data_IF_673450105088
#
_entry.id   IF_673450105088
#
_cell.length_a   1.000
_cell.length_b   1.000
_cell.length_c   1.000
_cell.angle_alpha   90.00
_cell.angle_beta   90.00
_cell.angle_gamma   90.00
#
_symmetry.space_group_name_H-M   'P 1'
#
loop_
_entity.id
_entity.type
_entity.pdbx_description
1 polymer ?
#
# COMPACT_ATOMS: atom_id res chain seq x y z
N UNK A 1 -53.45 13.40 38.84
CA UNK A 1 -54.02 11.72 39.01
C UNK A 1 -53.18 11.11 38.13
N UNK A 2 -52.17 10.40 38.70
CA UNK A 2 -52.33 9.14 40.05
C UNK A 2 -52.08 8.15 38.68
N UNK A 3 -50.66 7.38 38.84
CA UNK A 3 -50.32 6.09 38.57
C UNK A 3 -50.58 5.17 37.70
N UNK A 4 -49.83 4.09 37.39
CA UNK A 4 -48.69 3.10 37.38
C UNK A 4 -47.84 2.61 36.88
N UNK A 5 -46.76 2.42 37.41
CA UNK A 5 -45.39 1.33 36.54
C UNK A 5 -46.38 -0.12 36.51
N UNK A 6 -45.22 -0.46 35.86
CA UNK A 6 -45.42 -2.47 35.73
C UNK A 6 -43.91 -2.60 35.36
N UNK A 7 -43.12 -2.72 35.80
CA UNK A 7 -41.56 -3.50 35.66
C UNK A 7 -42.07 -5.24 35.77
N UNK A 8 -41.14 -5.71 34.83
CA UNK A 8 -40.67 -7.19 34.50
C UNK A 8 -39.58 -7.63 34.57
N UNK A 9 -39.26 -7.58 35.89
CA UNK A 9 -38.22 -8.58 35.46
C UNK A 9 -38.47 -10.14 35.38
N UNK A 10 -37.43 -10.53 34.27
CA UNK A 10 -36.98 -12.00 34.77
C UNK A 10 -35.24 -12.04 34.16
N UNK A 11 -34.41 -12.58 35.25
CA UNK A 11 -34.00 -13.77 36.00
C UNK A 11 -33.36 -14.39 35.27
N UNK A 12 -31.92 -14.52 35.65
CA UNK A 12 -30.93 -15.05 35.42
C UNK A 12 -31.11 -16.93 34.88
N UNK A 13 -30.25 -17.25 33.94
CA UNK A 13 -30.01 -18.53 33.87
C UNK A 13 -28.48 -18.49 33.34
N UNK A 14 -27.60 -19.02 34.23
CA UNK A 14 -26.28 -19.17 34.46
C UNK A 14 -26.32 -20.68 34.09
N UNK A 15 -25.31 -21.29 32.94
CA UNK A 15 -25.35 -22.62 32.85
C UNK A 15 -24.13 -22.63 32.37
N UNK A 16 -23.18 -23.14 33.48
CA UNK A 16 -21.29 -23.68 33.49
C UNK A 16 -21.31 -24.88 32.49
N UNK A 17 -20.70 -24.90 31.39
CA UNK A 17 -20.04 -26.29 30.87
C UNK A 17 -18.47 -26.14 31.02
N UNK A 18 -17.80 -27.21 31.70
CA UNK A 18 -16.58 -27.16 31.45
C UNK A 18 -16.57 -28.57 30.84
N UNK A 19 -16.38 -28.94 29.96
CA UNK A 19 -15.54 -30.07 28.91
C UNK A 19 -13.92 -29.75 28.20
N UNK A 20 -12.98 -30.82 29.00
CA UNK A 20 -11.85 -31.28 28.56
C UNK A 20 -10.78 -30.89 27.73
N UNK A 21 -9.79 -30.73 28.30
CA UNK A 21 -8.51 -30.69 27.73
C UNK A 21 -8.00 -31.73 26.87
N UNK A 22 -7.89 -32.38 25.45
CA UNK A 22 -7.23 -33.25 25.41
C UNK A 22 -5.71 -32.80 25.33
N UNK A 23 -4.65 -32.87 25.76
CA UNK A 23 -3.16 -32.81 25.01
C UNK A 23 -2.96 -34.10 24.65
N UNK A 24 -2.49 -34.23 23.76
CA UNK A 24 -1.66 -34.99 23.16
C UNK A 24 -0.98 -34.57 22.34
N UNK A 25 0.97 -35.02 23.05
CA UNK A 25 1.99 -34.76 22.04
C UNK A 25 2.16 -35.46 21.36
N UNK A 26 2.21 -35.26 19.83
CA UNK A 26 2.84 -35.83 18.54
C UNK A 26 3.78 -35.59 18.46
N UNK A 27 4.68 -36.59 18.72
CA UNK A 27 6.13 -37.00 19.10
C UNK A 27 6.10 -37.45 16.96
N UNK A 28 7.09 -36.72 16.12
CA UNK A 28 7.38 -37.66 15.14
C UNK A 28 9.29 -37.24 14.52
N UNK A 29 9.29 -38.08 13.92
CA UNK A 29 10.78 -38.54 14.67
C UNK A 29 11.52 -37.99 13.18
N UNK A 30 12.72 -37.53 13.12
CA UNK A 30 13.09 -37.23 12.29
C UNK A 30 14.18 -38.53 11.27
N UNK A 31 13.71 -38.48 10.33
CA UNK A 31 14.52 -39.55 9.49
C UNK A 31 16.15 -39.45 8.82
N UNK A 32 16.70 -40.27 8.78
CA UNK A 32 18.34 -39.22 8.04
C UNK A 32 18.43 -39.84 6.32
N UNK A 33 18.93 -38.62 5.79
CA UNK A 33 19.55 -38.26 4.62
C UNK A 33 20.53 -39.51 4.37
N UNK A 34 20.14 -40.28 2.68
CA UNK A 34 20.76 -41.16 1.98
C UNK A 34 21.66 -40.27 1.21
N UNK A 35 23.20 -39.60 0.87
CA UNK A 35 23.78 -38.28 0.20
C UNK A 35 24.38 -39.79 -0.29
N UNK A 36 24.12 -39.72 -1.75
CA UNK A 36 24.66 -40.73 -2.70
C UNK A 36 24.87 -40.09 -4.20
N UNK A 37 25.40 -39.42 -4.51
CA UNK A 37 26.30 -38.44 -6.12
C UNK A 37 27.39 -38.89 -5.87
N UNK A 38 28.41 -39.61 -7.26
CA UNK A 38 29.37 -39.99 -7.24
C UNK A 38 29.71 -39.03 -8.72
N UNK A 39 31.00 -38.23 -8.79
CA UNK A 39 30.94 -37.22 -9.64
C UNK A 39 32.06 -37.88 -10.55
N UNK A 40 31.56 -37.90 -11.64
CA UNK A 40 32.37 -38.70 -13.17
C UNK A 40 33.20 -37.45 -13.77
N UNK A 41 34.50 -38.14 -13.74
CA UNK A 41 35.19 -36.94 -15.01
C UNK A 41 34.56 -36.84 -16.24
N UNK A 42 34.10 -35.70 -16.29
CA UNK A 42 33.72 -34.93 -17.92
C UNK A 42 35.00 -35.35 -18.90
N UNK A 43 35.26 -35.76 -20.28
CA UNK A 43 36.58 -35.79 -20.90
C UNK A 43 36.53 -34.45 -21.74
N UNK A 44 38.09 -34.08 -21.57
CA UNK A 44 38.30 -32.48 -22.16
C UNK A 44 38.44 -33.13 -23.85
N UNK A 45 37.55 -32.32 -24.46
CA UNK A 45 38.24 -32.36 -26.08
C UNK A 45 39.15 -30.98 -26.66
N UNK A 46 39.92 -31.39 -27.24
CA UNK A 46 40.95 -30.49 -27.22
C UNK A 46 40.20 -30.27 -28.99
N UNK A 47 39.71 -29.08 -29.10
CA UNK A 47 39.47 -28.70 -30.90
C UNK A 47 40.70 -28.03 -31.25
N UNK A 48 41.02 -28.69 -32.56
CA UNK A 48 42.22 -27.46 -33.05
C UNK A 48 41.34 -26.54 -34.07
N UNK A 49 42.03 -25.55 -33.90
CA UNK A 49 41.12 -23.63 -34.18
C UNK A 49 42.15 -23.64 -36.16
N UNK A 50 40.94 -24.04 -37.40
CA UNK A 50 41.81 -23.43 -38.43
C UNK A 50 41.73 -22.07 -38.40
N UNK A 51 42.61 -20.95 -38.86
CA UNK A 51 42.52 -19.77 -39.00
C UNK A 51 42.09 -19.34 -40.88
N UNK A 52 40.91 -19.08 -40.76
CA UNK A 52 40.42 -18.84 -42.01
C UNK A 52 41.08 -16.98 -41.86
N UNK A 53 41.73 -16.49 -43.22
CA UNK A 53 41.83 -15.24 -42.97
C UNK A 53 40.59 -14.38 -43.92
N UNK A 54 39.27 -14.12 -43.10
CA UNK A 54 38.57 -13.34 -44.30
C UNK A 54 38.88 -11.51 -44.31
N UNK A 55 38.21 -11.30 -45.25
CA UNK A 55 38.89 -10.11 -45.80
C UNK A 55 37.97 -8.82 -44.57
N UNK A 56 39.28 -7.82 -44.41
CA UNK A 56 38.56 -6.86 -43.59
C UNK A 56 37.20 -5.63 -43.95
N UNK A 57 36.40 -6.01 -43.88
CA UNK A 57 35.34 -5.27 -43.49
C UNK A 57 35.44 -3.67 -43.22
N UNK A 58 35.29 -2.42 -43.67
CA UNK A 58 35.74 -1.48 -43.94
C UNK A 58 34.54 -1.09 -42.98
N UNK A 59 34.26 -1.17 -41.77
CA UNK A 59 33.14 -0.35 -41.13
C UNK A 59 33.30 1.41 -41.09
N UNK A 60 32.09 1.32 -41.57
CA UNK A 60 31.27 2.91 -41.06
C UNK A 60 31.29 3.46 -39.68
N UNK A 61 31.41 4.83 -39.66
CA UNK A 61 31.31 4.94 -38.40
C UNK A 61 29.75 4.91 -37.98
N UNK A 62 29.89 3.95 -36.51
CA UNK A 62 28.83 3.72 -35.79
C UNK A 62 28.31 5.06 -35.13
N UNK A 63 27.04 5.99 -35.18
CA UNK A 63 26.56 7.02 -34.75
C UNK A 63 26.17 6.60 -33.38
N UNK A 64 27.04 6.60 -32.36
CA UNK A 64 26.53 6.61 -31.12
C UNK A 64 25.47 7.23 -30.46
N UNK A 65 24.06 6.77 -30.40
CA UNK A 65 23.43 7.69 -29.82
C UNK A 65 24.04 8.18 -28.44
N UNK A 66 23.41 9.47 -28.34
CA UNK A 66 23.54 9.77 -26.76
C UNK A 66 23.17 9.15 -25.65
N UNK A 67 23.22 8.33 -24.63
CA UNK A 67 22.54 8.07 -23.55
C UNK A 67 21.20 8.53 -23.52
N UNK A 68 19.94 7.60 -23.29
CA UNK A 68 18.93 8.29 -22.96
C UNK A 68 19.02 8.63 -21.55
N UNK A 69 18.80 9.84 -21.02
CA UNK A 69 19.09 10.13 -19.27
C UNK A 69 17.60 9.26 -18.92
N UNK A 70 18.46 8.66 -17.82
CA UNK A 70 18.03 7.53 -16.94
C UNK A 70 16.83 8.51 -15.90
N UNK A 71 16.06 8.57 -15.77
CA UNK A 71 15.37 9.38 -15.20
C UNK A 71 15.40 8.79 -13.82
N UNK A 72 16.02 9.48 -12.29
CA UNK A 72 16.04 9.11 -11.27
C UNK A 72 14.65 8.37 -11.17
N UNK A 73 14.81 7.13 -10.76
CA UNK A 73 13.81 6.37 -10.19
C UNK A 73 12.66 7.14 -9.30
N UNK A 74 11.17 7.07 -9.90
CA UNK A 74 10.30 7.47 -9.78
C UNK A 74 9.22 8.32 -10.45
N UNK A 75 8.24 8.37 -9.87
CA UNK A 75 6.96 9.20 -10.95
C UNK A 75 6.46 10.51 -10.43
N UNK A 76 6.25 11.83 -10.99
CA UNK A 76 5.32 12.59 -11.02
C UNK A 76 4.10 12.65 -11.74
N UNK A 77 2.96 12.45 -11.20
CA UNK A 77 1.76 12.80 -11.86
C UNK A 77 0.91 13.56 -11.72
N UNK A 78 0.40 14.81 -12.56
CA UNK A 78 -0.32 15.71 -12.82
C UNK A 78 -2.05 15.16 -13.03
N UNK A 79 -1.89 14.01 -13.67
CA UNK A 79 -3.41 13.29 -13.96
C UNK A 79 -3.85 14.06 -15.38
N UNK A 80 -2.93 14.85 -16.41
CA UNK A 80 -3.16 15.45 -17.42
C UNK A 80 -2.97 14.20 -18.87
N UNK A 81 -2.33 13.17 -18.21
CA UNK A 81 -2.44 12.07 -19.17
C UNK A 81 -2.78 10.59 -19.11
N UNK A 82 -3.18 9.66 -19.37
CA UNK A 82 -3.77 8.96 -19.29
C UNK A 82 -3.62 8.11 -17.67
N UNK A 83 -3.57 6.82 -17.46
CA UNK A 83 -3.70 6.09 -16.46
C UNK A 83 -2.74 4.70 -16.72
N UNK A 84 -2.36 4.53 -18.10
CA UNK A 84 -1.80 3.63 -18.18
C UNK A 84 -0.64 3.09 -17.67
N UNK A 85 0.21 3.76 -16.94
CA UNK A 85 1.28 3.95 -16.09
C UNK A 85 0.98 3.10 -14.29
N UNK A 86 -0.35 2.77 -14.33
CA UNK A 86 -1.51 2.99 -12.92
C UNK A 86 -1.43 1.29 -13.41
N UNK A 87 -1.42 0.25 -12.12
CA UNK A 87 -2.21 -1.43 -12.00
C UNK A 87 -3.57 -0.98 -11.94
N UNK A 88 -4.07 -2.07 -11.91
CA UNK A 88 -5.23 -2.10 -11.76
C UNK A 88 -6.40 -1.64 -10.88
N UNK A 89 -7.33 -0.97 -10.42
CA UNK A 89 -8.17 -0.49 -9.53
C UNK A 89 -7.65 -1.68 -8.28
N UNK A 90 -6.95 -1.14 -7.71
CA UNK A 90 -7.06 -2.73 -6.22
C UNK A 90 -8.55 -1.72 -5.24
N UNK A 91 -9.64 -2.84 -4.69
CA UNK A 91 -10.81 -2.87 -4.61
C UNK A 91 -10.59 -3.94 -3.11
N UNK A 92 -10.83 -3.05 -2.18
CA UNK A 92 -11.23 -3.44 -0.75
C UNK A 92 -12.10 -3.00 -0.08
N UNK A 93 -13.34 -3.57 0.14
CA UNK A 93 -14.82 -3.44 0.40
C UNK A 93 -15.39 -5.03 1.79
N UNK A 94 -15.93 -4.20 2.91
CA UNK A 94 -16.48 -4.85 3.70
C UNK A 94 -18.45 -4.80 3.27
N UNK A 95 -18.77 -3.82 2.62
CA UNK A 95 -20.17 -3.14 2.24
C UNK A 95 -20.83 -3.64 1.57
N UNK A 96 -19.50 -3.44 0.25
CA UNK A 96 -20.24 -3.32 -1.50
C UNK A 96 -20.32 -4.94 -1.76
N UNK A 97 -21.74 -5.89 -1.46
CA UNK A 97 -22.08 -7.57 -1.78
C UNK A 97 -21.94 -7.36 -3.12
N UNK A 98 -20.97 -8.20 -4.08
CA UNK A 98 -21.69 -8.13 -5.43
C UNK A 98 -20.33 -7.40 -6.01
N UNK A 99 -19.67 -6.65 -5.77
CA UNK A 99 -18.29 -5.61 -6.80
C UNK A 99 -19.23 -5.03 -7.25
N UNK A 100 -19.67 -4.46 -7.27
CA UNK A 100 -20.54 -3.44 -8.20
C UNK A 100 -20.86 -1.68 -7.01
N UNK A 101 -19.37 -1.42 -7.80
CA UNK A 101 -18.84 -0.01 -6.83
C UNK A 101 -20.16 0.73 -7.15
N UNK A 102 -20.88 1.80 -6.71
CA UNK A 102 -21.20 3.36 -6.73
C UNK A 102 -20.50 4.24 -6.76
N UNK A 103 -19.40 3.85 -6.27
CA UNK A 103 -17.93 5.16 -6.78
C UNK A 103 -17.99 5.67 -7.91
N UNK A 104 -17.24 6.71 -8.71
CA UNK A 104 -16.82 7.09 -9.94
C UNK A 104 -15.51 7.63 -9.39
N UNK A 105 -14.66 7.13 -10.70
CA UNK A 105 -13.24 7.80 -10.70
C UNK A 105 -13.00 8.09 -11.80
N UNK A 106 -12.80 9.64 -11.66
CA UNK A 106 -12.83 10.56 -13.42
C UNK A 106 -11.58 11.67 -13.40
N UNK A 107 -10.63 11.56 -14.40
CA UNK A 107 -9.69 12.74 -14.32
C UNK A 107 -10.62 13.83 -15.38
N UNK A 108 -10.22 14.77 -14.50
CA UNK A 108 -10.85 16.60 -15.14
C UNK A 108 -10.51 17.49 -14.37
N UNK A 109 -9.75 18.61 -15.48
CA UNK A 109 -8.49 19.87 -15.06
C UNK A 109 -7.29 19.19 -14.29
N UNK A 110 -6.54 18.83 -14.68
CA UNK A 110 -5.79 18.07 -14.45
C UNK A 110 -5.52 17.60 -12.78
N UNK A 111 -6.14 16.44 -12.79
CA UNK A 111 -6.47 15.81 -11.66
C UNK A 111 -7.17 14.39 -11.41
N UNK A 112 -7.33 13.84 -10.74
CA UNK A 112 -8.00 12.26 -10.47
C UNK A 112 -8.81 12.51 -9.35
N UNK A 113 -10.39 12.80 -9.39
CA UNK A 113 -11.04 12.78 -9.00
C UNK A 113 -12.01 11.43 -8.64
N UNK A 114 -12.07 11.47 -6.86
CA UNK A 114 -12.94 10.06 -6.54
C UNK A 114 -14.14 10.60 -5.97
N UNK A 115 -15.35 10.65 -6.80
CA UNK A 115 -16.51 10.78 -6.04
C UNK A 115 -17.30 9.48 -5.45
N UNK A 116 -16.97 9.09 -3.82
CA UNK A 116 -17.02 7.98 -3.19
C UNK A 116 -18.52 7.63 -2.77
N UNK A 117 -19.13 6.67 -3.12
CA UNK A 117 -20.92 6.64 -2.21
C UNK A 117 -20.98 5.11 -1.60
N UNK A 118 -19.91 4.49 -1.50
CA UNK A 118 -19.49 3.50 -1.16
C UNK A 118 -19.13 2.84 0.33
N UNK A 119 -19.69 2.73 1.51
CA UNK A 119 -19.48 2.52 2.69
C UNK A 119 -18.48 1.70 2.72
N UNK A 120 -17.65 1.63 3.97
CA UNK A 120 -16.44 0.63 4.26
C UNK A 120 -15.50 0.42 3.22
N UNK A 121 -15.04 0.99 2.41
CA UNK A 121 -14.93 1.07 0.37
C UNK A 121 -13.31 1.69 0.74
N UNK A 122 -12.02 0.88 -0.23
CA UNK A 122 -10.76 1.22 0.12
C UNK A 122 -10.83 1.17 -1.41
N UNK A 123 -9.67 2.47 -1.52
CA UNK A 123 -9.60 1.91 -3.52
C UNK A 123 -8.26 2.90 -3.61
N UNK A 124 -7.25 1.51 -4.39
CA UNK A 124 -5.65 1.99 -4.62
C UNK A 124 -5.63 2.35 -5.65
N UNK A 125 -4.56 3.15 -5.91
CA UNK A 125 -3.70 2.88 -7.53
C UNK A 125 -2.35 3.35 -7.12
N UNK A 126 -2.10 2.28 -7.44
CA UNK A 126 -0.84 1.61 -7.45
C UNK A 126 0.31 2.10 -8.89
N UNK A 127 1.58 2.69 -8.48
CA UNK A 127 2.33 3.02 -9.90
C UNK A 127 2.98 2.12 -10.34
N UNK A 128 3.28 1.71 -11.42
CA UNK A 128 4.26 0.60 -12.41
C UNK A 128 5.68 0.73 -12.21
N UNK A 129 6.05 2.31 -11.93
CA UNK A 129 7.42 1.90 -11.36
C UNK A 129 7.78 1.16 -10.43
N UNK A 130 9.15 0.49 -10.68
CA UNK A 130 9.92 0.23 -9.75
C UNK A 130 10.69 1.08 -9.11
N UNK A 131 10.61 1.29 -7.73
CA UNK A 131 11.71 2.15 -6.97
C UNK A 131 12.66 1.71 -5.74
N UNK A 132 13.12 2.15 -5.03
CA UNK A 132 14.01 1.90 -3.95
C UNK A 132 13.15 1.53 -2.48
N UNK A 133 12.98 0.53 -1.86
CA UNK A 133 12.08 0.79 -0.95
C UNK A 133 12.13 1.62 0.28
N UNK A 134 13.77 2.99 -0.32
CA UNK A 134 13.49 3.80 0.96
C UNK A 134 13.20 4.59 -0.26
N UNK A 135 11.67 5.24 0.03
CA UNK A 135 10.86 6.37 -1.09
C UNK A 135 10.11 7.22 0.20
N UNK A 136 10.01 7.99 -1.21
CA UNK A 136 9.15 9.46 -0.38
C UNK A 136 7.80 9.29 -0.92
N UNK A 137 6.37 8.93 -0.79
CA UNK A 137 5.11 9.54 -1.75
C UNK A 137 4.33 10.77 -0.67
N UNK A 138 4.60 11.65 -2.09
CA UNK A 138 3.62 13.40 -1.57
C UNK A 138 3.00 13.71 -2.75
N UNK A 139 1.50 13.91 -2.09
CA UNK A 139 0.20 14.14 -2.97
C UNK A 139 -0.21 15.88 -2.21
N UNK A 140 -1.05 15.91 -3.45
CA UNK A 140 -1.57 17.45 -3.57
C UNK A 140 -2.83 16.80 -3.63
N UNK A 141 -3.59 17.27 -2.20
CA UNK A 141 -5.07 16.80 -1.98
C UNK A 141 -6.02 17.74 -1.19
N UNK A 142 -7.53 17.51 -2.03
CA UNK A 142 -8.47 17.63 -0.99
C UNK A 142 -9.48 16.92 -0.77
N UNK A 143 -10.28 17.37 0.35
CA UNK A 143 -11.09 16.25 0.57
C UNK A 143 -12.85 17.02 0.97
N UNK A 144 -13.84 17.31 0.16
CA UNK A 144 -15.29 17.40 0.07
C UNK A 144 -16.05 16.90 0.79
N UNK A 145 -17.10 17.10 1.58
CA UNK A 145 -18.34 16.46 1.96
C UNK A 145 -18.09 15.99 3.59
N UNK A 146 -18.24 14.35 3.55
CA UNK A 146 -18.14 13.65 5.03
C UNK A 146 -16.64 13.78 5.19
N UNK A 147 -16.34 14.37 6.01
CA UNK A 147 -15.12 14.47 6.15
C UNK A 147 -14.02 13.77 7.21
N UNK A 148 -15.26 12.77 8.19
CA UNK A 148 -14.38 11.48 8.45
C UNK A 148 -13.74 10.38 7.77
N UNK A 149 -14.01 10.70 6.36
CA UNK A 149 -13.40 9.63 5.22
C UNK A 149 -12.32 10.82 4.43
N UNK A 150 -11.35 10.04 3.55
CA UNK A 150 -10.53 10.73 3.07
C UNK A 150 -9.45 9.58 1.91
N UNK A 151 -8.60 10.25 2.60
CA UNK A 151 -7.22 9.71 1.46
C UNK A 151 -6.28 8.80 2.18
N UNK A 152 -5.25 8.08 1.67
CA UNK A 152 -4.30 7.57 1.54
C UNK A 152 -3.32 7.50 0.73
N UNK A 153 -1.77 7.43 1.31
CA UNK A 153 -0.41 7.14 0.64
C UNK A 153 -0.05 5.99 1.20
N UNK A 154 0.69 5.29 -0.12
CA UNK A 154 1.33 4.19 0.07
C UNK A 154 2.48 4.09 -0.02
N UNK A 155 3.77 3.27 0.34
CA UNK A 155 5.16 3.09 0.08
C UNK A 155 5.26 1.45 0.03
N UNK A 156 6.39 0.97 -0.21
CA UNK A 156 6.74 -0.25 -0.29
C UNK A 156 5.80 -1.27 -0.40
N UNK A 157 4.77 -1.54 -1.27
CA UNK A 157 3.77 -1.55 -1.76
C UNK A 157 4.78 -3.18 -2.84
N UNK A 158 4.27 -4.62 -1.91
CA UNK A 158 5.09 -5.71 -2.56
C UNK A 158 4.11 -5.50 -4.03
N UNK A 159 4.84 -6.70 -5.18
CA UNK A 159 4.05 -7.07 -6.32
C UNK A 159 2.90 -7.56 -6.05
N UNK A 160 2.57 -8.39 -4.92
CA UNK A 160 1.48 -9.06 -4.89
C UNK A 160 0.34 -8.84 -3.74
N UNK A 161 0.42 -6.94 -3.62
CA UNK A 161 -0.36 -6.52 -3.07
C UNK A 161 -0.64 -6.92 -1.50
N UNK A 162 0.15 -7.59 -0.80
CA UNK A 162 0.16 -8.91 0.44
C UNK A 162 0.56 -7.76 1.55
N UNK A 163 1.75 -7.01 1.56
CA UNK A 163 2.10 -5.97 2.54
C UNK A 163 2.12 -5.14 1.49
N UNK A 164 2.31 -3.64 2.52
CA UNK A 164 2.56 -2.20 2.53
C UNK A 164 2.46 -1.19 3.78
N UNK A 165 2.92 0.08 3.74
CA UNK A 165 2.83 1.22 4.65
C UNK A 165 2.23 2.09 4.09
N UNK A 166 1.31 2.27 5.32
CA UNK A 166 -0.10 3.45 4.56
C UNK A 166 -0.12 4.29 5.72
N UNK A 167 -0.29 5.55 5.09
CA UNK A 167 -0.60 6.73 6.13
C UNK A 167 -1.77 7.15 5.43
N UNK A 168 -3.09 6.84 6.41
CA UNK A 168 -4.78 7.27 6.18
C UNK A 168 -4.89 8.61 6.61
N UNK A 169 -5.52 9.42 5.95
CA UNK A 169 -5.48 11.41 6.43
C UNK A 169 -7.02 11.37 6.07
N UNK A 170 -8.01 11.49 7.16
CA UNK A 170 -9.17 11.93 7.03
C UNK A 170 -9.18 13.76 6.57
N UNK A 171 -10.32 13.96 6.10
CA UNK A 171 -10.68 15.41 5.69
C UNK A 171 -11.27 16.09 7.05
N UNK A 172 -10.65 15.82 8.16
CA UNK A 172 -10.90 16.60 9.52
C UNK A 172 -9.04 16.66 9.52
N UNK A 173 -8.46 15.49 9.05
CA UNK A 173 -6.77 16.22 9.31
C UNK A 173 -6.13 14.62 10.43
N UNK A 174 -7.25 14.09 11.07
CA UNK A 174 -6.94 12.82 11.61
C UNK A 174 -6.38 12.09 10.73
N UNK A 175 -5.12 11.27 11.07
CA UNK A 175 -4.08 10.62 10.63
C UNK A 175 -3.74 8.80 11.37
N UNK A 176 -3.65 7.94 10.85
CA UNK A 176 -3.28 7.08 10.86
C UNK A 176 -1.94 6.54 10.22
N UNK A 177 -0.96 6.08 10.73
CA UNK A 177 0.18 5.45 10.43
C UNK A 177 -0.33 3.39 10.93
N UNK A 178 -0.17 2.90 9.04
CA UNK A 178 -0.29 1.30 9.31
C UNK A 178 0.31 0.69 8.70
N UNK A 179 0.62 -0.43 8.82
CA UNK A 179 1.14 -1.56 8.01
C UNK A 179 -0.22 -2.73 7.96
N UNK A 180 -0.16 -2.80 6.36
CA UNK A 180 -0.56 -3.78 5.94
C UNK A 180 0.04 -4.80 5.80
N UNK A 181 -1.00 -6.12 6.13
CA UNK A 181 -0.33 -7.69 6.29
C UNK A 181 -1.64 -8.59 5.83
N UNK A 182 -1.48 -8.59 4.87
CA UNK A 182 -2.92 -9.73 4.23
C UNK A 182 -2.77 -10.60 5.10
N UNK A 183 -1.62 -11.49 5.21
CA UNK A 183 -0.76 -12.98 5.78
C UNK A 183 -2.24 -12.69 7.18
N UNK A 184 -2.32 -11.89 8.11
CA UNK A 184 -2.67 -11.68 9.62
C UNK A 184 -4.30 -11.86 9.13
N UNK A 185 -4.83 -11.52 8.23
CA UNK A 185 -6.33 -12.27 7.71
C UNK A 185 -6.20 -13.60 7.24
N UNK A 186 -5.57 -13.58 6.43
CA UNK A 186 -5.55 -15.29 5.58
C UNK A 186 -5.19 -16.53 6.45
N UNK A 187 -4.40 -16.32 7.30
CA UNK A 187 -3.55 -16.91 8.36
C UNK A 187 -4.24 -17.48 9.82
N UNK A 188 -4.35 -15.85 9.74
CA UNK A 188 -4.43 -15.70 11.43
C UNK A 188 -5.92 -15.53 12.02
N UNK A 189 -6.52 -15.12 10.66
CA UNK A 189 -8.27 -14.56 11.30
C UNK A 189 -8.47 -13.49 11.88
N UNK A 190 -7.28 -12.23 11.84
CA UNK A 190 -7.13 -10.91 12.61
C UNK A 190 -7.49 -9.64 11.42
N UNK A 191 -7.11 -8.46 11.68
CA UNK A 191 -7.22 -7.77 11.46
C UNK A 191 -6.04 -7.46 10.62
N UNK A 192 -5.78 -7.27 9.06
CA UNK A 192 -4.95 -7.17 8.14
C UNK A 192 -4.17 -5.78 8.66
N UNK A 193 -4.52 -4.78 8.93
CA UNK A 193 -4.09 -3.42 9.61
C UNK A 193 -3.12 -3.35 11.00
N UNK A 194 -2.35 -3.01 11.03
CA UNK A 194 -1.51 -2.69 12.20
C UNK A 194 -1.22 -1.65 12.35
N UNK A 195 -2.18 -0.72 13.26
CA UNK A 195 -1.41 0.81 13.73
C UNK A 195 -0.28 0.94 14.09
N UNK A 196 0.40 1.63 13.82
CA UNK A 196 1.63 2.21 15.04
C UNK A 196 1.35 3.28 14.64
N UNK A 197 0.71 4.26 14.68
CA UNK A 197 0.88 5.78 15.22
C UNK A 197 -0.95 6.27 14.61
N UNK A 198 -1.34 6.84 15.66
CA UNK A 198 -2.45 8.43 15.31
C UNK A 198 -1.56 9.17 15.88
N UNK A 199 -2.68 10.29 15.52
CA UNK A 199 -3.01 11.78 15.21
C UNK A 199 -4.09 12.33 14.79
N UNK A 200 -3.39 13.92 14.96
CA UNK A 200 -4.44 14.83 13.98
C UNK A 200 -3.64 16.08 13.73
N UNK A 201 -3.55 16.47 12.96
CA UNK A 201 -2.55 17.41 12.33
C UNK A 201 -3.48 18.52 13.14
N UNK A 202 -2.41 19.54 13.72
CA UNK A 202 -3.07 20.76 14.30
C UNK A 202 -3.66 21.75 13.26
N UNK A 203 -4.31 22.40 13.40
CA UNK A 203 -5.45 23.03 12.38
C UNK A 203 -4.53 24.43 11.98
N UNK A 204 -3.31 25.05 12.42
CA UNK A 204 -2.87 25.70 11.70
C UNK A 204 -1.71 25.05 10.80
N UNK A 205 -1.58 23.92 10.76
CA UNK A 205 -1.24 23.18 9.86
C UNK A 205 -1.82 22.02 8.52
N UNK A 206 -2.77 21.52 9.19
CA UNK A 206 -3.34 20.82 8.19
C UNK A 206 -5.00 21.71 7.93
N UNK A 207 -5.00 22.21 6.79
CA UNK A 207 -6.35 23.16 6.07
C UNK A 207 -7.79 22.04 5.50
N UNK A 208 -8.92 21.91 6.21
CA UNK A 208 -9.89 21.54 6.49
C UNK A 208 -10.67 22.17 5.51
N UNK A 209 -11.17 21.25 4.10
CA UNK A 209 -11.78 22.02 2.76
C UNK A 209 -10.81 22.56 2.07
N UNK A 210 -9.65 22.56 2.13
CA UNK A 210 -8.74 22.97 1.17
C UNK A 210 -7.49 21.97 0.90
N UNK A 211 -6.85 22.52 -0.49
CA UNK A 211 -6.26 21.74 -0.74
C UNK A 211 -4.88 21.48 0.24
N UNK A 212 -4.45 20.34 0.55
CA UNK A 212 -3.17 19.84 1.60
C UNK A 212 -2.12 19.84 0.21
N UNK A 213 -0.94 20.00 1.01
CA UNK A 213 0.49 19.04 0.51
C UNK A 213 1.06 18.00 1.60
N UNK A 214 1.00 17.08 1.07
CA UNK A 214 0.91 15.39 2.58
C UNK A 214 2.12 14.62 2.09
N UNK A 215 3.34 14.61 2.84
CA UNK A 215 4.77 14.09 2.52
C UNK A 215 4.45 12.82 3.39
N UNK A 216 4.65 11.41 2.78
CA UNK A 216 4.68 10.03 3.40
C UNK A 216 5.80 9.20 3.27
N UNK A 217 6.81 9.54 4.08
CA UNK A 217 8.20 8.93 3.98
C UNK A 217 8.44 7.50 4.56
N UNK A 218 9.27 6.74 3.64
CA UNK A 218 9.48 5.44 4.08
C UNK A 218 10.90 4.98 4.05
N UNK A 219 11.66 5.25 5.33
CA UNK A 219 13.27 5.73 5.21
C UNK A 219 13.67 4.58 6.52
N UNK A 220 14.55 3.37 5.88
CA UNK A 220 14.89 2.37 6.65
C UNK A 220 13.85 1.71 7.56
N UNK A 221 14.05 2.22 8.68
CA UNK A 221 13.03 1.72 9.86
C UNK A 221 12.15 2.36 10.19
N UNK A 222 12.32 3.78 9.41
CA UNK A 222 11.73 5.12 10.02
C UNK A 222 10.11 5.59 8.98
N UNK A 223 9.39 5.81 9.40
CA UNK A 223 7.96 5.48 8.74
C UNK A 223 7.32 6.99 9.23
N UNK A 224 7.12 8.08 8.18
CA UNK A 224 6.71 9.44 8.57
C UNK A 224 6.08 10.47 8.07
N UNK A 225 4.87 10.41 8.20
CA UNK A 225 3.97 12.00 7.83
C UNK A 225 4.26 13.44 8.29
N UNK A 226 4.24 13.98 6.87
CA UNK A 226 4.34 15.88 7.67
C UNK A 226 3.48 16.44 6.59
N UNK A 227 2.42 17.37 7.18
CA UNK A 227 1.24 18.12 6.26
C UNK A 227 1.74 19.43 5.84
N UNK A 228 2.14 19.69 4.77
CA UNK A 228 2.07 21.47 4.42
C UNK A 228 3.48 21.63 4.12
N UNK A 229 4.47 20.65 4.67
CA UNK A 229 6.00 21.38 4.40
C UNK A 229 6.07 21.93 5.71
N UNK A 230 5.34 22.06 6.71
CA UNK A 230 5.03 22.67 8.13
C UNK A 230 5.02 21.58 9.63
N UNK A 231 5.03 22.52 10.55
CA UNK A 231 4.97 21.74 11.66
C UNK A 231 5.69 20.58 11.86
N UNK A 232 5.41 19.80 12.94
CA UNK A 232 5.69 18.28 13.42
C UNK A 232 5.81 17.21 12.10
N UNK A 233 6.94 16.28 12.21
CA UNK A 233 7.10 14.94 11.84
C UNK A 233 6.41 13.96 12.87
N UNK A 234 5.44 13.47 12.19
CA UNK A 234 5.16 12.44 13.13
C UNK A 234 5.93 11.20 12.31
N UNK A 235 6.22 10.47 13.36
CA UNK A 235 7.29 9.51 12.80
C UNK A 235 7.47 8.06 14.02
N UNK A 236 6.97 7.56 13.56
CA UNK A 236 7.37 5.83 14.38
C UNK A 236 8.43 4.72 13.55
N UNK A 237 8.87 4.40 14.44
CA UNK A 237 9.85 3.25 14.07
C UNK A 237 9.29 1.93 14.00
N UNK A 238 9.21 1.00 12.84
CA UNK A 238 9.15 0.19 12.69
C UNK A 238 9.76 -0.67 11.45
N UNK A 239 10.43 -2.03 11.85
CA UNK A 239 11.21 -2.97 10.90
C UNK A 239 10.81 -4.21 10.17
N UNK A 240 8.92 -4.51 10.93
CA UNK A 240 8.43 -5.38 10.63
C UNK A 240 8.71 -5.88 8.89
N UNK A 241 8.59 -4.40 8.13
CA UNK A 241 8.35 -4.39 6.54
C UNK A 241 9.55 -3.87 6.08
N UNK A 242 10.33 -4.20 5.40
CA UNK A 242 11.42 -3.64 4.69
C UNK A 242 11.54 -3.75 3.17
N UNK A 243 10.71 -4.63 2.28
CA UNK A 243 10.61 -5.14 1.42
C UNK A 243 9.82 -3.79 0.56
N UNK A 244 9.75 -4.02 -0.80
CA UNK A 244 8.56 -3.80 -1.74
C UNK A 244 8.37 -2.57 -2.37
N UNK A 245 8.84 -2.26 -4.11
CA UNK A 245 9.53 -1.49 -4.66
C UNK A 245 8.22 -0.13 -5.04
N UNK A 246 6.92 -0.64 -5.32
CA UNK A 246 6.17 0.03 -5.68
C UNK A 246 5.66 1.33 -4.20
N UNK A 247 5.05 2.16 -4.86
CA UNK A 247 4.33 3.26 -4.39
C UNK A 247 2.60 3.25 -4.88
N UNK A 248 1.64 4.37 -4.09
CA UNK A 248 0.81 4.62 -5.20
C UNK A 248 -0.09 5.60 -3.60
N UNK A 249 -1.25 5.77 -3.87
CA UNK A 249 -2.47 6.33 -2.93
C UNK A 249 -3.56 5.63 -3.09
N UNK A 250 -4.37 6.13 -2.53
CA UNK A 250 -6.09 5.84 -2.94
C UNK A 250 -6.99 7.07 -1.96
N UNK A 251 -7.94 6.22 -1.65
CA UNK A 251 -9.32 6.72 -1.14
C UNK A 251 -9.85 5.37 -0.34
N UNK A 252 -10.10 6.42 1.27
CA UNK A 252 -10.87 5.10 1.92
C UNK A 252 -12.38 5.80 2.52
N UNK A 253 -13.06 5.19 2.87
CA UNK A 253 -14.48 5.89 2.93
C UNK A 253 -15.22 4.62 4.20
N UNK A 254 -15.72 5.27 5.23
CA UNK A 254 -16.53 4.60 6.64
C UNK A 254 -18.35 4.72 6.14
N UNK A 255 -19.21 4.96 7.53
CA UNK A 255 -20.39 4.75 7.07
C UNK A 255 -21.01 6.56 6.82
N UNK A 256 -20.39 7.41 6.83
CA UNK A 256 -20.63 8.72 6.32
C UNK A 256 -20.37 9.08 5.06
N UNK A 257 -21.46 9.41 4.26
CA UNK A 257 -21.48 9.92 2.40
C UNK A 257 -22.11 10.72 2.26
N UNK A 258 -21.87 11.49 1.26
CA UNK A 258 -20.85 11.01 -0.42
C UNK A 258 -19.41 12.30 0.50
N UNK A 259 -18.67 11.41 -0.12
CA UNK A 259 -17.36 12.00 -0.18
C UNK A 259 -16.20 12.33 -1.45
N UNK A 260 -15.99 13.63 -1.72
CA UNK A 260 -15.32 13.54 -2.90
C UNK A 260 -13.85 13.64 -2.53
N UNK A 261 -12.90 13.03 -2.65
CA UNK A 261 -11.49 13.54 -3.03
C UNK A 261 -11.18 13.62 -3.82
N UNK A 262 -9.98 14.99 -4.10
CA UNK A 262 -9.33 15.71 -5.24
C UNK A 262 -7.75 15.19 -5.27
N UNK A 263 -6.79 14.72 -6.02
CA UNK A 263 -5.67 14.12 -6.33
C UNK A 263 -5.25 15.61 -7.34
N UNK A 264 -4.36 16.42 -6.86
CA UNK A 264 -4.06 17.20 -8.19
C UNK A 264 -2.21 16.79 -8.78
N UNK A 265 -2.19 16.46 -7.66
CA UNK A 265 -0.73 15.73 -7.75
C UNK A 265 -0.21 14.83 -6.99
N UNK A 266 0.57 13.66 -7.61
CA UNK A 266 1.28 12.61 -6.99
C UNK A 266 2.46 12.23 -7.43
N UNK A 267 3.36 12.69 -6.33
CA UNK A 267 4.56 12.52 -6.50
C UNK A 267 5.32 11.50 -6.19
N UNK A 268 6.29 10.30 -6.38
CA UNK A 268 6.88 9.22 -5.84
C UNK A 268 8.36 9.76 -5.82
N UNK A 269 9.37 9.47 -4.97
CA UNK A 269 10.66 9.58 -5.24
C UNK A 269 11.49 8.92 -4.36
N UNK A 270 12.96 9.00 -4.81
CA UNK A 270 13.87 8.26 -4.33
C UNK A 270 14.47 9.42 -3.17
N UNK A 271 14.95 9.41 -1.56
CA UNK A 271 15.58 10.19 -1.00
C UNK A 271 16.50 11.23 -1.38
#
# INVERSE_FOLDING_TARGET
MNTSRRFWLWVFGWLCFPILACNLPISVQSEPTPDLFFTTPVPTVTMFSQTRNLPTSTFLPTYTMPPTPTLPPGFDETFDAGLENWKDLYVLTTRAPGGKLSSRIRQSAGALIFDMQDAETYLYRIHRSVMSPNMVVEAEVSVDGQKDNGFMLVCRVDESLSNWYEARVSGTGAFWILRYDRALKEREKKNPYVQLMSGTGPADVFRVGETNSVRFSCLENRISLQFNGRGEVYSVENGDWRQGTFAGFGVFTYEKLPVTVRFERVLASQP
#
